data_IF_633149892782
#
_entry.id   IF_633149892782
#
_cell.length_a   1.000
_cell.length_b   1.000
_cell.length_c   1.000
_cell.angle_alpha   90.00
_cell.angle_beta   90.00
_cell.angle_gamma   90.00
#
_symmetry.space_group_name_H-M   'P 1'
#
loop_
_entity.id
_entity.type
_entity.pdbx_description
1 polymer ?
#
# COMPACT_ATOMS: atom_id res chain seq x y z
N UNK A 1 12.47 10.60 -13.28
CA UNK A 1 13.64 9.55 -13.06
C UNK A 1 13.53 7.83 -13.69
N UNK A 2 14.24 7.90 -14.47
CA UNK A 2 14.21 6.41 -14.76
C UNK A 2 15.18 5.18 -13.78
N UNK A 3 14.70 4.44 -13.72
CA UNK A 3 15.35 3.26 -12.64
C UNK A 3 14.99 1.99 -13.32
N UNK A 4 16.27 0.74 -13.42
CA UNK A 4 16.50 0.13 -13.68
C UNK A 4 16.39 -1.21 -12.93
N UNK A 5 15.86 -1.99 -13.06
CA UNK A 5 15.92 -3.19 -12.07
C UNK A 5 16.76 -4.32 -12.84
N UNK A 6 17.82 -4.66 -13.07
CA UNK A 6 18.19 -5.43 -13.82
C UNK A 6 18.64 -6.59 -13.31
N UNK A 7 17.96 -8.08 -14.17
CA UNK A 7 19.00 -9.51 -14.08
C UNK A 7 18.10 -10.14 -12.54
N UNK A 8 16.92 -9.77 -12.10
CA UNK A 8 15.90 -10.19 -11.00
C UNK A 8 15.27 -11.05 -11.33
N UNK A 9 15.24 -12.33 -10.71
CA UNK A 9 13.72 -13.07 -10.65
C UNK A 9 11.99 -12.48 -10.75
N UNK A 10 11.63 -12.02 -11.98
CA UNK A 10 10.85 -11.38 -11.47
C UNK A 10 9.46 -12.50 -11.52
N UNK A 11 8.68 -12.26 -10.32
CA UNK A 11 7.60 -12.63 -10.67
C UNK A 11 6.29 -12.28 -10.35
N UNK A 12 5.40 -12.14 -11.08
CA UNK A 12 4.15 -11.15 -11.23
C UNK A 12 2.86 -12.62 -11.65
N UNK A 13 2.29 -12.85 -10.23
CA UNK A 13 1.24 -14.15 -10.68
C UNK A 13 -0.06 -13.48 -11.66
N UNK A 14 -0.54 -11.96 -11.72
CA UNK A 14 -1.25 -11.46 -12.63
C UNK A 14 -1.07 -12.04 -14.12
N UNK A 15 0.35 -11.44 -14.24
CA UNK A 15 1.10 -12.12 -15.66
C UNK A 15 1.23 -13.33 -15.73
N UNK A 16 1.05 -14.05 -14.93
CA UNK A 16 1.55 -15.37 -15.01
C UNK A 16 3.48 -15.01 -15.35
N UNK A 17 3.72 -14.30 -14.71
CA UNK A 17 5.09 -14.35 -14.97
C UNK A 17 6.35 -14.87 -13.67
N UNK A 18 7.00 -15.77 -14.10
CA UNK A 18 8.32 -16.42 -13.08
C UNK A 18 9.64 -16.39 -13.97
N UNK A 19 10.43 -15.63 -14.17
CA UNK A 19 11.47 -15.39 -14.92
C UNK A 19 12.34 -14.55 -14.70
N UNK A 20 14.10 -14.69 -15.32
CA UNK A 20 14.59 -13.70 -14.45
C UNK A 20 14.60 -12.51 -15.89
N UNK A 21 14.50 -11.38 -15.68
CA UNK A 21 14.42 -10.65 -16.63
C UNK A 21 14.56 -8.89 -15.38
N UNK A 22 14.76 -7.56 -16.80
CA UNK A 22 14.75 -6.81 -16.00
C UNK A 22 13.54 -5.67 -16.06
N UNK A 23 13.34 -5.03 -15.12
CA UNK A 23 12.31 -4.19 -15.02
C UNK A 23 12.78 -2.35 -15.13
N UNK A 24 11.78 -1.71 -16.18
CA UNK A 24 12.33 -0.76 -16.03
C UNK A 24 11.31 0.29 -15.46
N UNK A 25 11.45 1.40 -14.81
CA UNK A 25 10.37 2.74 -13.91
C UNK A 25 10.55 3.54 -14.48
N UNK A 26 9.46 4.18 -15.15
CA UNK A 26 9.57 6.05 -15.22
C UNK A 26 8.94 6.25 -14.12
N UNK A 27 9.18 7.49 -13.18
CA UNK A 27 8.68 7.64 -12.34
C UNK A 27 8.22 7.21 -11.30
N UNK A 28 6.33 6.86 -11.38
CA UNK A 28 5.32 5.71 -10.83
C UNK A 28 4.91 4.67 -11.61
N UNK A 29 5.41 4.55 -12.84
CA UNK A 29 4.73 3.47 -13.82
C UNK A 29 5.79 2.77 -14.25
N UNK A 30 5.18 0.97 -14.40
CA UNK A 30 6.22 0.53 -14.72
C UNK A 30 6.13 0.73 -16.36
N UNK A 31 7.21 1.19 -17.05
CA UNK A 31 7.21 1.42 -18.07
C UNK A 31 7.39 -0.01 -19.30
N UNK A 32 8.21 -1.21 -18.64
CA UNK A 32 8.72 -2.34 -19.69
C UNK A 32 9.42 -3.00 -18.47
N UNK A 33 8.75 -4.51 -18.56
CA UNK A 33 9.81 -5.72 -18.22
C UNK A 33 10.12 -6.74 -19.59
N UNK A 34 11.03 -6.94 -19.44
CA UNK A 34 11.75 -7.79 -20.60
C UNK A 34 13.47 -7.81 -20.72
N UNK A 35 13.98 -8.95 -21.18
CA UNK A 35 15.48 -9.29 -20.72
C UNK A 35 16.11 -7.72 -22.15
N UNK A 36 17.30 -7.37 -21.34
CA UNK A 36 18.09 -7.17 -22.11
C UNK A 36 18.20 -5.19 -22.25
N UNK A 37 17.34 -4.66 -21.14
CA UNK A 37 16.77 -3.29 -21.45
C UNK A 37 17.91 -2.28 -21.55
N UNK A 38 18.08 -1.01 -22.18
CA UNK A 38 19.11 -0.37 -22.33
C UNK A 38 19.05 0.26 -21.24
N UNK A 39 20.42 0.30 -20.55
CA UNK A 39 21.39 1.29 -19.59
C UNK A 39 21.08 2.76 -19.70
N UNK A 40 21.19 3.06 -21.05
CA UNK A 40 21.71 4.21 -21.32
C UNK A 40 20.50 5.29 -20.56
N UNK A 41 21.25 6.22 -20.25
CA UNK A 41 20.24 7.58 -19.39
C UNK A 41 19.10 7.11 -18.12
N UNK A 42 19.36 6.08 -17.91
CA UNK A 42 18.67 5.30 -16.60
C UNK A 42 19.62 5.23 -15.15
N UNK A 43 19.36 5.37 -13.70
CA UNK A 43 19.69 4.71 -12.78
C UNK A 43 19.68 3.06 -12.42
N UNK A 44 20.80 2.37 -12.95
CA UNK A 44 20.71 0.79 -12.82
C UNK A 44 21.02 0.19 -11.60
N UNK A 45 20.28 -0.34 -11.17
CA UNK A 45 20.30 -1.14 -9.71
C UNK A 45 20.01 -2.69 -10.17
N UNK A 46 21.43 -3.54 -9.81
CA UNK A 46 21.53 -4.70 -10.16
C UNK A 46 21.27 -5.31 -8.52
N UNK A 47 19.98 -6.25 -9.42
CA UNK A 47 19.36 -6.93 -8.31
C UNK A 47 20.07 -8.38 -7.88
N UNK A 48 20.62 -8.26 -6.23
CA UNK A 48 21.26 -9.28 -5.69
C UNK A 48 21.02 -10.66 -6.52
N UNK A 49 21.58 -11.66 -6.36
CA UNK A 49 21.70 -13.18 -6.94
C UNK A 49 20.26 -14.12 -5.62
N UNK A 50 19.36 -14.47 -5.68
CA UNK A 50 18.48 -14.71 -4.98
C UNK A 50 17.41 -13.61 -4.79
N UNK A 51 18.20 -12.55 -4.68
CA UNK A 51 15.89 -11.32 -4.41
C UNK A 51 15.05 -11.69 -5.80
N UNK A 52 13.82 -11.34 -5.36
CA UNK A 52 13.00 -11.43 -6.39
C UNK A 52 12.17 -10.24 -6.20
N UNK A 53 11.99 -9.54 -7.91
CA UNK A 53 11.28 -8.34 -7.84
C UNK A 53 9.99 -9.22 -8.01
N UNK A 54 9.01 -8.52 -7.63
CA UNK A 54 7.36 -8.59 -7.74
C UNK A 54 6.42 -7.20 -7.16
N UNK A 55 4.85 -7.43 -6.93
CA UNK A 55 4.34 -6.18 -7.33
C UNK A 55 4.55 -6.17 -5.69
N UNK A 56 4.27 -5.14 -5.21
CA UNK A 56 3.74 -4.33 -3.29
C UNK A 56 2.81 -5.50 -3.29
N UNK A 57 3.44 -6.10 -1.82
CA UNK A 57 2.41 -6.00 -0.83
C UNK A 57 1.42 -5.33 -0.32
N UNK A 58 -0.16 -5.94 -0.05
CA UNK A 58 -0.99 -5.85 0.50
C UNK A 58 -1.31 -6.64 1.42
N UNK A 59 -1.66 -5.50 2.63
CA UNK A 59 -2.22 -6.43 3.78
C UNK A 59 -3.21 -6.00 4.05
N UNK A 60 -4.57 -6.91 3.85
CA UNK A 60 -6.09 -6.33 4.04
C UNK A 60 -6.57 -6.42 5.12
N UNK A 61 -5.81 -6.36 6.32
CA UNK A 61 -5.86 -6.57 7.38
C UNK A 61 -4.67 -5.80 8.57
N UNK A 62 -4.93 -4.57 9.14
CA UNK A 62 -3.81 -3.83 9.83
C UNK A 62 -4.62 -3.04 11.20
N UNK A 63 -4.44 -2.13 11.96
CA UNK A 63 -4.77 -1.68 12.83
C UNK A 63 -3.91 0.00 12.75
N UNK A 64 -3.97 0.85 12.06
CA UNK A 64 -3.53 2.22 11.77
C UNK A 64 -3.96 3.44 13.61
N UNK A 65 -5.15 2.53 14.34
CA UNK A 65 -4.99 3.07 15.99
C UNK A 65 -5.35 4.65 15.65
N UNK A 66 -5.45 5.27 14.87
CA UNK A 66 -5.97 6.76 14.50
C UNK A 66 -6.92 7.10 13.78
N UNK A 67 -8.39 7.83 14.22
CA UNK A 67 -7.65 8.44 15.13
C UNK A 67 -8.62 8.06 16.38
N UNK A 68 -7.59 8.17 17.93
CA UNK A 68 -8.12 8.27 19.32
C UNK A 68 -7.53 7.25 19.82
N UNK A 69 -6.40 6.38 19.43
CA UNK A 69 -5.20 5.66 19.92
C UNK A 69 -3.58 6.06 19.18
N UNK A 70 -3.57 6.92 19.10
CA UNK A 70 -2.35 7.74 18.54
C UNK A 70 -1.20 7.46 19.39
N UNK A 71 -1.41 7.47 20.74
CA UNK A 71 -0.31 6.44 21.66
C UNK A 71 0.49 5.20 21.65
N UNK A 72 -0.57 4.32 20.85
CA UNK A 72 -0.68 2.91 20.21
C UNK A 72 0.32 3.34 18.58
N UNK A 73 -0.19 3.92 17.75
CA UNK A 73 -0.07 3.85 16.53
C UNK A 73 -0.73 5.06 15.94
N UNK A 74 0.08 5.88 14.65
CA UNK A 74 -0.57 7.01 13.93
C UNK A 74 -0.14 5.95 12.35
N UNK A 75 -1.32 6.53 11.30
CA UNK A 75 -1.46 6.86 10.25
C UNK A 75 -0.01 6.65 9.68
N UNK A 76 0.84 7.58 9.89
CA UNK A 76 2.29 8.03 9.54
C UNK A 76 3.22 6.88 10.21
N UNK A 77 3.33 6.70 10.95
CA UNK A 77 4.41 5.26 11.54
C UNK A 77 3.65 3.83 10.84
N UNK A 78 2.67 4.05 11.38
CA UNK A 78 2.18 2.57 11.02
C UNK A 78 2.35 2.10 9.24
N UNK A 79 2.09 2.98 8.60
CA UNK A 79 2.26 3.33 6.91
C UNK A 79 4.01 2.97 6.89
N UNK A 80 4.53 3.74 7.52
CA UNK A 80 6.36 3.67 7.19
C UNK A 80 6.66 1.93 7.87
N UNK A 81 6.24 1.80 9.03
CA UNK A 81 6.81 0.02 8.99
C UNK A 81 6.08 -0.51 7.91
N UNK A 82 4.66 -0.37 7.26
CA UNK A 82 4.19 -1.12 6.60
C UNK A 82 5.64 -1.01 5.12
N UNK A 83 5.43 0.41 4.68
CA UNK A 83 6.70 0.12 3.31
C UNK A 83 8.11 -0.45 3.59
N UNK A 84 8.91 -0.20 4.70
CA UNK A 84 9.56 -1.25 5.41
C UNK A 84 9.66 -2.43 5.28
N UNK A 85 8.60 -2.94 5.28
CA UNK A 85 8.06 -4.50 5.67
C UNK A 85 7.66 -4.98 3.87
N UNK A 86 7.84 -4.30 2.84
CA UNK A 86 7.04 -4.01 1.83
C UNK A 86 6.17 -4.18 1.13
N UNK A 87 5.16 -3.63 1.78
CA UNK A 87 4.12 -3.39 1.84
C UNK A 87 3.41 -2.00 1.21
N UNK A 88 2.73 -1.96 -0.34
CA UNK A 88 2.56 -0.63 -0.62
C UNK A 88 1.38 -0.52 -0.48
N UNK A 89 0.16 -1.00 -0.17
CA UNK A 89 -1.05 -0.55 0.53
C UNK A 89 -1.38 -1.40 1.80
N UNK A 90 -1.91 -0.82 2.67
CA UNK A 90 -2.73 -1.36 3.51
C UNK A 90 -4.30 -1.23 3.91
N UNK A 91 -5.15 -2.10 4.29
CA UNK A 91 -6.16 -1.77 4.73
C UNK A 91 -6.70 -1.97 6.20
N UNK A 92 -7.36 -1.02 6.43
CA UNK A 92 -7.24 -0.59 7.92
C UNK A 92 -8.47 -0.60 8.32
N UNK A 93 -8.59 -1.65 9.27
CA UNK A 93 -9.96 -1.88 10.37
C UNK A 93 -10.75 -0.61 10.57
N UNK A 94 -11.93 -0.79 11.29
CA UNK A 94 -12.95 0.57 11.34
C UNK A 94 -12.64 0.78 13.09
N UNK A 95 -11.89 -0.04 14.27
CA UNK A 95 -11.79 0.25 15.20
C UNK A 95 -11.03 1.30 16.01
N UNK A 96 -11.57 2.50 15.29
CA UNK A 96 -10.38 4.00 15.67
C UNK A 96 -11.73 4.51 16.82
N UNK A 97 -11.32 5.87 17.38
CA UNK A 97 -11.88 6.24 17.89
C UNK A 97 -12.19 7.74 17.64
N UNK A 98 -13.49 8.17 17.54
CA UNK A 98 -14.25 7.77 17.25
C UNK A 98 -14.62 6.47 16.06
N UNK A 99 -15.72 5.24 15.69
CA UNK A 99 -15.01 4.02 15.11
C UNK A 99 -15.40 4.76 13.47
N UNK A 100 -15.10 4.16 12.43
CA UNK A 100 -15.04 4.64 11.55
C UNK A 100 -16.29 4.63 10.66
N UNK A 101 -17.03 4.72 10.80
CA UNK A 101 -18.85 4.27 10.50
C UNK A 101 -19.67 4.94 9.54
N UNK A 102 -18.86 6.26 9.66
CA UNK A 102 -19.11 7.34 8.29
C UNK A 102 -18.30 8.32 7.69
N UNK A 103 -18.68 9.00 7.03
CA UNK A 103 -18.12 9.45 5.76
C UNK A 103 -16.45 10.90 6.29
N UNK A 104 -16.82 11.10 7.36
CA UNK A 104 -16.05 11.76 8.43
C UNK A 104 -15.06 11.74 8.77
N UNK A 105 -14.93 10.44 9.33
CA UNK A 105 -13.68 9.47 9.70
C UNK A 105 -12.91 8.50 8.75
N UNK A 106 -13.29 7.89 7.75
CA UNK A 106 -12.71 7.99 6.68
C UNK A 106 -12.15 8.86 5.65
N UNK A 107 -12.68 10.57 5.69
CA UNK A 107 -11.78 11.63 5.17
C UNK A 107 -11.07 12.01 6.00
N UNK A 108 -10.61 12.00 7.01
CA UNK A 108 -10.18 12.26 8.39
C UNK A 108 -8.55 10.97 7.84
N UNK A 109 -9.16 9.90 8.09
CA UNK A 109 -8.18 8.62 8.12
C UNK A 109 -7.56 8.85 6.39
N UNK A 110 -7.94 9.06 5.27
CA UNK A 110 -7.59 9.37 4.09
C UNK A 110 -6.96 10.65 3.92
N UNK A 111 -6.80 12.16 4.11
CA UNK A 111 -6.58 12.90 4.77
C UNK A 111 -5.44 12.75 5.28
N UNK A 112 -5.02 11.88 6.46
CA UNK A 112 -3.88 12.01 7.20
C UNK A 112 -2.88 10.79 6.41
N UNK A 113 -3.58 10.10 6.03
CA UNK A 113 -2.88 8.98 4.91
C UNK A 113 -1.93 9.90 3.91
N UNK A 114 -2.58 10.47 3.35
CA UNK A 114 -2.12 11.19 2.06
C UNK A 114 -1.06 12.66 2.49
N UNK A 115 -1.00 13.43 3.89
CA UNK A 115 -0.10 13.80 4.40
C UNK A 115 1.16 12.72 4.45
N UNK A 116 0.83 11.57 5.20
CA UNK A 116 1.98 10.65 5.57
C UNK A 116 2.71 10.53 4.30
N UNK A 117 2.49 10.18 3.20
CA UNK A 117 2.68 10.05 1.51
C UNK A 117 3.47 8.68 1.66
N UNK A 118 3.01 7.85 2.16
CA UNK A 118 4.09 6.24 2.83
C UNK A 118 2.93 5.84 1.75
N UNK A 119 2.72 4.07 2.39
CA UNK A 119 1.62 3.40 1.86
C UNK A 119 0.24 4.16 1.54
N UNK A 120 -0.36 3.34 0.46
CA UNK A 120 -1.97 3.64 0.59
C UNK A 120 -2.31 2.80 1.54
N UNK A 121 -3.72 3.61 1.75
CA UNK A 121 -4.65 3.70 3.13
C UNK A 121 -5.79 3.64 2.40
N UNK A 122 -6.34 2.09 2.70
CA UNK A 122 -7.95 1.68 2.55
C UNK A 122 -8.61 1.83 3.74
N UNK A 123 -9.44 2.86 4.43
CA UNK A 123 -10.25 3.06 5.82
C UNK A 123 -11.24 1.78 5.36
N UNK A 124 -11.55 0.71 6.16
CA UNK A 124 -12.34 0.11 6.24
C UNK A 124 -13.58 0.27 6.83
N UNK A 125 -14.99 0.73 6.56
CA UNK A 125 -15.72 0.94 6.94
C UNK A 125 -16.42 -0.15 7.88
N UNK A 126 -17.27 0.30 9.08
CA UNK A 126 -17.99 -0.48 10.20
C UNK A 126 -19.02 -0.51 9.63
N UNK A 127 -19.64 -2.21 9.52
CA UNK A 127 -21.20 -2.32 9.08
C UNK A 127 -22.11 -1.98 10.25
N UNK A 128 -21.96 -1.34 11.16
CA UNK A 128 -23.03 -0.94 12.15
C UNK A 128 -22.07 0.04 12.65
N UNK A 129 -23.61 1.20 12.92
CA UNK A 129 -22.83 2.54 13.86
C UNK A 129 -21.85 2.16 15.31
N UNK A 130 -21.03 2.64 15.77
CA UNK A 130 -20.69 2.46 16.72
C UNK A 130 -19.60 0.60 17.17
N UNK A 131 -19.97 0.28 15.61
CA UNK A 131 -19.35 -1.80 15.49
C UNK A 131 -20.64 -2.63 16.89
N UNK A 132 -21.75 -1.67 16.96
CA UNK A 132 -22.53 -2.08 18.12
C UNK A 132 -23.41 -3.49 17.74
N UNK A 133 -24.04 -3.66 16.09
CA UNK A 133 -24.52 -4.34 15.38
C UNK A 133 -26.10 -3.85 15.32
N UNK A 134 -26.41 -2.87 16.42
CA UNK A 134 -28.01 -2.20 16.19
C UNK A 134 -28.46 -1.90 15.00
N UNK A 135 -27.80 -0.61 14.76
CA UNK A 135 -27.95 -0.12 13.11
C UNK A 135 -27.06 0.47 12.47
N UNK A 136 -27.46 -0.24 11.44
CA UNK A 136 -26.58 0.03 10.21
C UNK A 136 -25.67 1.64 10.22
N UNK A 137 -24.29 1.13 9.52
CA UNK A 137 -23.74 2.66 9.60
C UNK A 137 -24.03 3.18 7.84
N UNK A 138 -23.98 4.31 7.65
CA UNK A 138 -24.09 4.75 6.43
C UNK A 138 -23.37 4.66 5.12
N UNK A 139 -23.65 3.17 4.49
CA UNK A 139 -22.71 2.50 3.95
C UNK A 139 -22.63 3.35 2.51
N UNK A 140 -23.74 4.04 2.37
CA UNK A 140 -23.91 4.48 1.07
C UNK A 140 -22.19 6.07 1.04
N UNK A 141 -22.34 6.56 2.39
CA UNK A 141 -21.58 7.48 2.40
C UNK A 141 -19.68 7.11 2.28
N UNK A 142 -19.59 5.52 3.00
CA UNK A 142 -18.32 5.05 3.23
C UNK A 142 -17.93 4.53 1.57
N UNK A 143 -18.71 4.85 0.83
CA UNK A 143 -18.23 4.31 -0.64
C UNK A 143 -16.89 5.26 -1.33
#
# INVERSE_FOLDING_TARGET
>A
MKILLKGGRVVDPATNRDTICDVLIDGAVIERVGSDLPTAGVTVVEVPTGCVVCPGFIDMHVHLREPGQEHKETIATGTTAAVAGGFTAVACMPNTQPVNDHAGITELILSKAAAAAQARVYPIGAVSRGSQGEQLADLAELR
#
